data_IF_291814540655
#
_entry.id   IF_291814540655
#
_cell.length_a   1.000
_cell.length_b   1.000
_cell.length_c   1.000
_cell.angle_alpha   90.00
_cell.angle_beta   90.00
_cell.angle_gamma   90.00
#
_symmetry.space_group_name_H-M   'P 1'
#
loop_
_entity.id
_entity.type
_entity.pdbx_description
1 polymer ?
#
# COMPACT_ATOMS: atom_id res chain seq x y z
N UNK A 1 -3.31 -43.95 15.25
CA UNK A 1 -3.29 -42.39 14.36
C UNK A 1 -4.56 -42.10 13.65
N UNK A 2 -4.74 -40.84 15.21
CA UNK A 2 -6.04 -39.85 14.88
C UNK A 2 -5.73 -38.38 15.15
N UNK A 3 -5.34 -38.30 15.84
CA UNK A 3 -4.38 -36.62 15.74
C UNK A 3 -3.73 -35.62 15.37
N UNK A 4 -2.74 -36.32 14.09
CA UNK A 4 -2.44 -36.10 13.19
C UNK A 4 -3.07 -35.03 12.21
N UNK A 5 -4.56 -35.18 11.75
CA UNK A 5 -5.12 -34.26 11.16
C UNK A 5 -6.01 -33.03 11.36
N UNK A 6 -5.91 -32.95 12.93
CA UNK A 6 -6.55 -31.70 13.59
C UNK A 6 -5.16 -30.51 13.15
N UNK A 7 -3.48 -30.95 13.25
CA UNK A 7 -2.70 -30.12 13.36
C UNK A 7 -2.42 -29.94 12.28
N UNK A 8 -3.06 -29.94 11.07
CA UNK A 8 -2.84 -29.45 9.54
C UNK A 8 -3.92 -28.38 8.94
N UNK A 9 -4.80 -28.12 10.03
CA UNK A 9 -5.97 -27.82 9.87
C UNK A 9 -5.51 -25.62 10.54
N UNK A 10 -4.41 -25.42 11.02
CA UNK A 10 -4.26 -24.37 11.90
C UNK A 10 -2.98 -23.35 10.98
N UNK A 11 -2.76 -23.93 9.56
CA UNK A 11 -2.15 -23.23 8.74
C UNK A 11 -2.82 -22.33 7.68
N UNK A 12 -3.97 -22.43 7.60
CA UNK A 12 -4.70 -21.62 6.28
C UNK A 12 -5.46 -20.37 6.43
N UNK A 13 -4.96 -19.59 7.22
CA UNK A 13 -5.54 -18.32 7.63
C UNK A 13 -4.76 -17.23 6.87
N UNK A 14 -3.64 -17.62 5.80
CA UNK A 14 -2.50 -16.33 5.49
C UNK A 14 -2.85 -15.59 4.09
N UNK A 15 -4.67 -15.92 3.77
CA UNK A 15 -4.39 -15.59 2.13
C UNK A 15 -5.13 -14.38 2.34
N UNK A 16 -5.73 -13.39 3.05
CA UNK A 16 -6.60 -12.44 2.88
C UNK A 16 -6.16 -11.37 3.75
N UNK A 17 -4.80 -11.07 3.61
CA UNK A 17 -4.11 -9.60 4.50
C UNK A 17 -3.47 -8.87 3.55
N UNK A 18 -3.53 -8.97 2.17
CA UNK A 18 -2.65 -7.96 1.08
C UNK A 18 -3.71 -6.81 1.08
N UNK A 19 -4.90 -6.76 0.96
CA UNK A 19 -5.70 -5.71 0.27
C UNK A 19 -6.00 -4.77 1.25
N UNK A 20 -6.08 -4.79 2.44
CA UNK A 20 -6.61 -3.59 3.46
C UNK A 20 -5.78 -2.48 3.18
N UNK A 21 -4.42 -2.38 2.80
CA UNK A 21 -3.80 -1.00 2.78
C UNK A 21 -4.10 -0.49 1.01
N UNK A 22 -3.95 -0.77 0.32
CA UNK A 22 -4.77 -0.52 -0.85
C UNK A 22 -5.89 -0.09 -0.90
N UNK A 23 -6.90 -0.98 -0.14
CA UNK A 23 -8.43 -0.57 -0.24
C UNK A 23 -8.42 0.71 0.65
N UNK A 24 -7.70 0.81 1.80
CA UNK A 24 -7.51 2.36 2.59
C UNK A 24 -7.34 3.62 1.59
N UNK A 25 -5.75 3.30 0.74
CA UNK A 25 -5.72 4.24 0.25
C UNK A 25 -6.48 4.84 -1.43
N UNK A 26 -7.09 3.77 -1.86
CA UNK A 26 -8.04 3.88 -2.67
C UNK A 26 -9.49 4.54 -2.23
N UNK A 27 -9.81 4.88 -1.40
CA UNK A 27 -10.83 5.09 -0.50
C UNK A 27 -10.70 6.74 0.39
N UNK A 28 -9.16 6.58 -0.16
CA UNK A 28 -8.93 8.17 0.26
C UNK A 28 -9.28 9.14 -0.76
N UNK A 29 -9.61 10.22 0.13
CA UNK A 29 -10.51 11.73 -0.46
C UNK A 29 -9.61 12.03 -1.59
N UNK A 30 -7.64 12.50 -1.27
CA UNK A 30 -7.08 12.67 -2.27
C UNK A 30 -6.74 11.70 -3.24
N UNK A 31 -6.78 10.02 -3.39
CA UNK A 31 -6.88 9.66 -4.65
C UNK A 31 -7.68 9.96 -5.14
N UNK A 32 -9.15 9.62 -4.87
CA UNK A 32 -10.59 9.60 -5.19
C UNK A 32 -10.53 10.81 -6.51
N UNK A 33 -10.19 12.38 -5.49
CA UNK A 33 -10.02 13.13 -6.51
C UNK A 33 -9.05 13.09 -7.51
N UNK A 34 -7.60 12.47 -7.01
CA UNK A 34 -6.73 12.41 -8.18
C UNK A 34 -6.54 11.65 -9.35
N UNK A 35 -7.55 10.99 -9.65
CA UNK A 35 -7.98 9.78 -10.32
C UNK A 35 -9.66 10.38 -11.17
N UNK A 36 -10.13 11.22 -10.62
CA UNK A 36 -11.13 11.70 -11.00
C UNK A 36 -11.29 12.13 -12.85
N UNK A 37 -10.00 12.27 -13.17
CA UNK A 37 -9.66 12.81 -14.63
C UNK A 37 -8.81 12.30 -15.02
N UNK A 38 -8.41 10.90 -14.53
CA UNK A 38 -7.70 9.60 -15.18
C UNK A 38 -8.68 8.59 -15.51
N UNK A 39 -9.38 8.49 -16.91
CA UNK A 39 -10.29 7.62 -16.62
C UNK A 39 -9.73 6.22 -17.48
N UNK A 40 -10.01 4.93 -17.11
CA UNK A 40 -9.25 3.56 -17.34
C UNK A 40 -8.90 3.27 -18.82
N UNK A 41 -10.23 3.99 -19.55
CA UNK A 41 -9.58 3.49 -20.81
C UNK A 41 -8.74 4.38 -21.54
N UNK A 42 -8.15 5.60 -21.14
CA UNK A 42 -6.57 6.35 -20.89
C UNK A 42 -5.33 5.72 -20.53
N UNK A 43 -6.39 5.64 -19.65
CA UNK A 43 -4.64 5.41 -18.23
C UNK A 43 -4.58 4.23 -17.55
N UNK A 44 -3.11 3.60 -17.35
CA UNK A 44 -2.54 2.39 -17.23
C UNK A 44 -3.25 2.55 -15.26
N UNK A 45 -3.58 2.34 -15.15
CA UNK A 45 -3.70 2.52 -13.00
C UNK A 45 -2.75 1.74 -12.36
N UNK A 46 -2.22 1.48 -11.67
CA UNK A 46 -1.47 0.38 -10.69
C UNK A 46 -1.33 0.54 -9.64
N UNK A 47 -1.52 -0.51 -8.53
CA UNK A 47 -1.41 0.04 -7.33
C UNK A 47 -0.76 -1.26 -6.67
N UNK A 48 0.55 -0.59 -5.89
CA UNK A 48 1.62 -1.39 -5.42
C UNK A 48 1.77 -1.59 -4.38
N UNK A 49 2.07 -2.37 -3.10
CA UNK A 49 2.23 -2.58 -1.90
C UNK A 49 3.52 -3.18 -1.18
N UNK A 50 4.16 -2.83 -0.06
CA UNK A 50 5.47 -2.96 0.46
C UNK A 50 5.32 -3.25 2.02
N UNK A 51 5.39 -4.30 2.30
CA UNK A 51 5.52 -4.44 3.40
C UNK A 51 6.70 -3.80 4.45
N UNK A 52 6.87 -2.61 5.52
CA UNK A 52 7.78 -2.07 5.83
C UNK A 52 7.58 -2.77 7.64
N UNK A 53 7.53 -3.65 7.80
CA UNK A 53 7.19 -4.27 8.94
C UNK A 53 6.16 -4.25 10.20
N UNK A 54 6.39 -4.29 11.49
CA UNK A 54 5.44 -4.60 12.55
C UNK A 54 5.67 -4.78 13.68
N UNK A 55 4.91 -4.08 14.82
CA UNK A 55 5.45 -4.38 16.37
C UNK A 55 4.29 -4.99 16.89
N UNK A 56 4.34 -5.88 17.61
CA UNK A 56 3.29 -6.69 18.56
C UNK A 56 4.06 -6.32 20.06
N UNK A 57 3.59 -6.10 20.65
CA UNK A 57 2.98 -5.75 22.38
C UNK A 57 1.91 -6.06 23.24
N UNK A 58 1.91 -5.25 24.53
CA UNK A 58 0.63 -6.16 25.40
C UNK A 58 -0.68 -5.47 24.71
N UNK A 59 -0.58 -4.26 24.14
CA UNK A 59 -2.07 -3.69 23.16
C UNK A 59 -2.23 -4.09 22.28
N UNK A 60 -1.36 -5.18 21.34
CA UNK A 60 -1.73 -4.80 20.21
C UNK A 60 -0.89 -5.29 19.20
N UNK A 61 -1.58 -5.73 17.82
CA UNK A 61 -0.09 -5.70 16.59
C UNK A 61 -0.27 -4.69 16.04
N UNK A 62 0.44 -3.41 15.82
CA UNK A 62 0.75 -2.86 14.76
C UNK A 62 1.66 -2.96 13.29
N UNK A 63 1.12 -2.51 12.18
CA UNK A 63 1.48 -2.95 10.76
C UNK A 63 1.42 -1.83 10.24
N UNK A 64 2.40 -1.93 9.63
CA UNK A 64 2.85 -0.79 8.34
C UNK A 64 3.48 -1.32 7.03
N UNK A 65 2.57 -0.47 5.92
CA UNK A 65 2.82 -0.89 4.90
C UNK A 65 3.16 0.63 4.02
N UNK A 66 3.75 0.38 2.63
CA UNK A 66 4.16 1.21 1.58
C UNK A 66 3.30 1.02 1.14
N UNK A 67 2.56 2.14 0.06
CA UNK A 67 1.52 1.69 -0.83
C UNK A 67 2.07 2.98 -1.74
N UNK A 68 2.01 2.35 -3.27
CA UNK A 68 2.57 3.38 -4.37
C UNK A 68 1.49 2.57 -5.35
N UNK A 69 0.96 4.55 -5.61
CA UNK A 69 -0.10 4.48 -6.99
C UNK A 69 0.88 4.32 -7.89
N UNK A 70 0.88 4.36 -9.24
CA UNK A 70 1.41 4.20 -10.40
C UNK A 70 0.42 5.13 -11.34
N UNK A 71 0.26 5.88 -12.06
CA UNK A 71 -0.28 6.36 -13.17
C UNK A 71 0.21 6.19 -13.95
N UNK A 72 -0.22 6.16 -15.74
CA UNK A 72 0.56 6.36 -16.79
C UNK A 72 -0.38 6.22 -17.88
N UNK A 73 -0.05 7.59 -18.36
CA UNK A 73 -1.22 7.67 -19.97
C UNK A 73 -0.74 6.88 -21.07
N UNK A 74 -2.00 5.92 -21.85
CA UNK A 74 -1.67 5.08 -22.70
C UNK A 74 -1.28 5.96 -23.97
N UNK A 75 -0.66 6.71 -24.19
CA UNK A 75 -0.60 7.94 -25.19
C UNK A 75 1.04 7.17 -24.95
N UNK A 76 1.95 7.17 -26.29
CA UNK A 76 3.04 6.88 -26.73
C UNK A 76 4.11 7.82 -25.77
N UNK A 77 5.48 7.71 -25.55
CA UNK A 77 6.08 8.51 -24.41
C UNK A 77 5.47 9.38 -22.91
N UNK A 78 4.48 8.35 -22.68
CA UNK A 78 3.70 8.88 -21.67
C UNK A 78 4.70 8.89 -20.28
N UNK A 79 5.00 9.81 -19.61
CA UNK A 79 5.39 9.84 -18.29
C UNK A 79 4.28 9.56 -17.28
N UNK A 80 5.21 8.60 -16.24
CA UNK A 80 4.09 8.33 -15.16
C UNK A 80 4.16 9.21 -14.25
N UNK A 81 3.38 8.83 -13.43
CA UNK A 81 2.89 10.18 -11.90
C UNK A 81 2.58 9.05 -11.32
N UNK A 82 3.35 9.09 -9.79
CA UNK A 82 3.55 8.02 -8.78
C UNK A 82 3.06 9.11 -7.53
N UNK A 83 2.39 8.40 -6.59
CA UNK A 83 1.96 9.09 -5.32
C UNK A 83 2.20 8.06 -4.09
N UNK A 84 2.65 8.24 -3.24
CA UNK A 84 3.46 6.93 -2.44
C UNK A 84 2.67 7.42 -1.21
N UNK A 85 2.55 6.66 -0.78
CA UNK A 85 1.78 6.54 0.95
C UNK A 85 1.75 5.37 2.04
N UNK A 86 2.13 5.93 3.03
CA UNK A 86 2.24 5.20 4.50
C UNK A 86 1.05 4.97 5.64
N UNK A 87 1.25 3.67 5.31
CA UNK A 87 -0.62 3.05 5.60
C UNK A 87 -0.34 2.41 6.92
N UNK A 88 -1.04 2.75 7.91
CA UNK A 88 -0.48 2.17 8.94
C UNK A 88 -1.88 1.78 9.50
N UNK A 89 -1.85 0.45 10.38
CA UNK A 89 -3.21 0.16 11.10
C UNK A 89 -2.72 -1.16 12.13
N UNK A 90 -4.27 -1.67 12.67
CA UNK A 90 -4.07 -2.41 14.36
C UNK A 90 -4.41 -3.42 13.85
N UNK A 91 -4.39 -4.66 14.49
CA UNK A 91 -4.52 -5.79 14.47
C UNK A 91 -5.50 -6.13 16.44
N UNK A 92 -6.32 -6.84 16.12
CA UNK A 92 -7.13 -7.29 14.92
C UNK A 92 -8.56 -6.70 14.86
N UNK A 93 -8.35 -5.22 14.59
CA UNK A 93 -9.60 -4.52 14.46
C UNK A 93 -9.81 -4.46 13.22
N UNK A 94 -11.37 -4.97 12.94
CA UNK A 94 -11.94 -3.76 11.32
C UNK A 94 -11.96 -2.57 11.64
N UNK A 95 -10.79 -2.32 10.88
CA UNK A 95 -10.64 -1.35 9.61
C UNK A 95 -10.96 0.43 10.41
N UNK A 96 -10.97 0.36 11.45
CA UNK A 96 -11.15 1.15 12.47
C UNK A 96 -9.93 2.51 13.06
N UNK A 97 -9.04 1.50 12.39
CA UNK A 97 -7.63 2.91 12.90
C UNK A 97 -7.00 2.58 12.13
N UNK A 98 -7.30 2.08 10.73
CA UNK A 98 -6.16 3.07 9.48
C UNK A 98 -5.74 4.05 9.02
N UNK A 99 -4.55 4.39 9.14
CA UNK A 99 -3.96 5.63 9.02
C UNK A 99 -3.28 5.43 7.80
N UNK A 100 -3.64 6.60 6.52
CA UNK A 100 -2.97 6.69 5.33
C UNK A 100 -2.18 7.92 5.53
N UNK A 101 -0.82 8.33 5.09
CA UNK A 101 -0.37 9.54 5.24
C UNK A 101 0.44 9.33 4.03
N UNK A 102 0.40 10.68 2.91
CA UNK A 102 1.13 10.63 1.71
C UNK A 102 2.51 10.95 1.61
N UNK A 103 3.27 10.47 0.92
CA UNK A 103 4.95 10.73 1.19
C UNK A 103 4.71 11.82 0.32
N UNK A 104 5.62 12.57 0.50
CA UNK A 104 6.36 13.46 -0.51
C UNK A 104 7.79 13.65 -0.86
N UNK A 105 7.55 13.06 -2.45
CA UNK A 105 8.80 12.62 -3.14
C UNK A 105 9.38 14.03 -3.54
N UNK A 106 10.51 14.52 -2.13
CA UNK A 106 11.30 15.49 -2.57
C UNK A 106 12.19 15.64 -4.22
N UNK A 107 12.17 16.24 -5.12
CA UNK A 107 13.68 15.74 -6.11
C UNK A 107 14.51 15.86 -5.27
N UNK A 108 15.60 14.76 -5.24
CA UNK A 108 17.01 14.54 -5.18
C UNK A 108 17.88 15.65 -5.99
N UNK A 109 17.32 16.90 -6.61
CA UNK A 109 18.83 17.88 -7.23
C UNK A 109 19.43 16.79 -7.70
N UNK A 110 19.94 16.96 -8.51
CA UNK A 110 21.11 16.04 -9.48
C UNK A 110 22.12 16.57 -9.19
N UNK A 111 22.85 18.14 -8.54
CA UNK A 111 23.62 18.64 -8.27
C UNK A 111 24.13 18.29 -7.20
N UNK A 112 23.77 17.20 -5.72
CA UNK A 112 24.31 16.94 -5.03
C UNK A 112 25.00 15.09 -5.19
N UNK A 113 25.32 14.99 -6.23
CA UNK A 113 26.27 14.12 -6.65
C UNK A 113 27.91 14.23 -7.39
N UNK A 114 28.00 15.60 -7.63
CA UNK A 114 29.30 15.98 -7.76
C UNK A 114 30.23 16.06 -6.77
N UNK A 115 30.85 14.60 -7.26
CA UNK A 115 32.44 14.17 -6.27
C UNK A 115 33.07 15.29 -5.97
N UNK A 116 33.13 15.18 -4.20
CA UNK A 116 34.60 15.25 -3.70
C UNK A 116 35.65 14.36 -4.15
#
# INVERSE_FOLDING_TARGET
>A
MKFIIILLCLFSSTVFSEDIAIDAVKKHPKIIEFLSDKPRDQYWIDFHQMKLGGSCGFTGCQWRKLVSLVVTSKSANALSETIIALVNGEQPSHNSNIKVRFVELENLDEKQFKTQ
#
